data_IF_533956478723
#
_entry.id   IF_533956478723
#
_cell.length_a   1.000
_cell.length_b   1.000
_cell.length_c   1.000
_cell.angle_alpha   90.00
_cell.angle_beta   90.00
_cell.angle_gamma   90.00
#
_symmetry.space_group_name_H-M   'P 1'
#
loop_
_entity.id
_entity.type
_entity.pdbx_description
1 polymer ?
#
# COMPACT_ATOMS: atom_id res chain seq x y z
N UNK A 1 -18.38 -30.41 -22.91
CA UNK A 1 -18.03 -31.39 -21.72
C UNK A 1 -17.72 -30.14 -20.48
N UNK A 2 -16.62 -29.83 -21.00
CA UNK A 2 -15.67 -29.11 -20.14
C UNK A 2 -15.92 -27.62 -19.81
N UNK A 3 -16.50 -26.78 -20.86
CA UNK A 3 -17.51 -25.61 -20.59
C UNK A 3 -18.86 -25.08 -19.86
N UNK A 4 -19.68 -26.44 -19.69
CA UNK A 4 -20.81 -26.92 -19.48
C UNK A 4 -20.85 -27.72 -17.70
N UNK A 5 -19.24 -27.88 -17.35
CA UNK A 5 -18.90 -28.54 -15.95
C UNK A 5 -18.71 -27.31 -15.41
N UNK A 6 -17.65 -25.90 -16.17
CA UNK A 6 -17.18 -25.17 -15.62
C UNK A 6 -18.76 -23.81 -15.10
N UNK A 7 -20.03 -23.91 -15.69
CA UNK A 7 -21.05 -23.22 -15.65
C UNK A 7 -21.77 -23.64 -14.52
N UNK A 8 -21.88 -24.69 -14.40
CA UNK A 8 -22.57 -25.40 -13.08
C UNK A 8 -22.01 -25.08 -11.66
N UNK A 9 -20.63 -25.10 -11.70
CA UNK A 9 -19.83 -25.23 -10.61
C UNK A 9 -20.13 -23.83 -10.37
N UNK A 10 -19.80 -22.35 -11.02
CA UNK A 10 -20.49 -21.54 -10.85
C UNK A 10 -21.29 -20.72 -10.92
N UNK A 11 -22.60 -21.20 -10.90
CA UNK A 11 -23.78 -21.04 -10.60
C UNK A 11 -24.11 -21.88 -9.14
N UNK A 12 -23.56 -22.56 -8.92
CA UNK A 12 -23.84 -23.03 -7.83
C UNK A 12 -23.32 -22.88 -6.60
N UNK A 13 -21.48 -22.08 -6.92
CA UNK A 13 -21.05 -21.02 -6.10
C UNK A 13 -22.06 -20.09 -5.43
N UNK A 14 -22.38 -19.24 -6.71
CA UNK A 14 -23.05 -18.41 -6.62
C UNK A 14 -24.54 -18.03 -5.78
N UNK A 15 -25.65 -19.67 -5.90
CA UNK A 15 -26.65 -19.78 -5.36
C UNK A 15 -26.12 -20.01 -3.46
N UNK A 16 -25.08 -20.73 -3.49
CA UNK A 16 -24.71 -21.01 -1.89
C UNK A 16 -24.15 -19.46 -1.32
N UNK A 17 -23.17 -18.13 -2.20
CA UNK A 17 -23.12 -17.14 -1.34
C UNK A 17 -24.11 -16.47 -1.33
N UNK A 18 -25.04 -16.51 -2.47
CA UNK A 18 -26.58 -15.66 -2.14
C UNK A 18 -26.99 -16.32 -0.36
N UNK A 19 -27.24 -17.54 -0.33
CA UNK A 19 -28.11 -17.92 0.42
C UNK A 19 -27.54 -18.03 1.63
N UNK A 20 -26.10 -17.96 2.27
CA UNK A 20 -25.43 -17.93 3.37
C UNK A 20 -25.68 -15.84 3.78
N UNK A 21 -25.43 -15.19 2.59
CA UNK A 21 -25.44 -13.51 2.93
C UNK A 21 -27.36 -13.74 3.49
N UNK A 22 -28.05 -13.83 3.00
CA UNK A 22 -29.48 -14.39 3.30
C UNK A 22 -29.58 -14.82 4.78
N UNK A 23 -28.82 -15.48 5.11
CA UNK A 23 -28.74 -16.60 6.49
C UNK A 23 -28.23 -15.36 7.70
N UNK A 24 -26.95 -14.69 6.74
CA UNK A 24 -25.85 -14.05 8.00
C UNK A 24 -26.79 -12.60 8.33
N UNK A 25 -28.00 -12.27 7.10
CA UNK A 25 -29.09 -10.93 7.52
C UNK A 25 -29.68 -11.13 8.81
N UNK A 26 -30.40 -12.49 8.26
CA UNK A 26 -31.41 -12.89 9.29
C UNK A 26 -30.71 -13.34 10.63
N UNK A 27 -29.59 -14.01 10.65
CA UNK A 27 -28.93 -14.25 11.99
C UNK A 27 -28.91 -12.79 12.88
N UNK A 28 -28.12 -11.53 11.92
CA UNK A 28 -27.82 -9.93 12.76
C UNK A 28 -29.33 -9.98 13.14
N UNK A 29 -30.23 -9.63 12.12
CA UNK A 29 -32.03 -9.21 12.67
C UNK A 29 -32.22 -9.98 14.04
N UNK A 30 -31.20 -11.28 14.52
CA UNK A 30 -32.06 -12.29 15.70
C UNK A 30 -30.86 -11.15 16.64
N UNK A 31 -30.06 -11.17 16.57
CA UNK A 31 -28.86 -10.54 17.22
C UNK A 31 -28.35 -11.79 17.92
N UNK A 32 -27.68 -12.29 16.58
CA UNK A 32 -26.99 -13.67 16.93
C UNK A 32 -25.73 -13.66 16.31
N UNK A 33 -24.68 -12.59 16.60
CA UNK A 33 -23.82 -11.89 16.11
C UNK A 33 -22.55 -12.68 15.72
N UNK A 34 -22.15 -13.67 17.15
CA UNK A 34 -21.48 -14.87 16.48
C UNK A 34 -21.49 -15.86 15.63
N UNK A 35 -23.21 -16.34 15.37
CA UNK A 35 -23.18 -17.20 14.25
C UNK A 35 -22.79 -16.07 13.09
N UNK A 36 -23.75 -14.83 12.86
CA UNK A 36 -24.38 -13.94 11.10
C UNK A 36 -21.92 -13.66 11.24
N UNK A 37 -21.30 -14.07 11.91
CA UNK A 37 -20.14 -13.67 12.04
C UNK A 37 -19.24 -14.79 11.06
N UNK A 38 -19.51 -16.38 11.58
CA UNK A 38 -18.63 -17.63 11.16
C UNK A 38 -19.46 -17.27 9.64
N UNK A 39 -20.90 -17.28 9.72
CA UNK A 39 -21.79 -17.15 7.96
C UNK A 39 -21.14 -16.59 7.43
N UNK A 40 -20.83 -15.10 7.40
CA UNK A 40 -20.21 -13.99 6.59
C UNK A 40 -18.95 -14.26 6.26
N UNK A 41 -18.00 -15.01 7.23
CA UNK A 41 -16.69 -15.14 6.61
C UNK A 41 -16.97 -16.41 5.97
N UNK A 42 -17.71 -17.21 5.85
CA UNK A 42 -17.61 -18.69 4.94
C UNK A 42 -18.34 -17.83 3.84
N UNK A 43 -19.11 -16.91 3.53
CA UNK A 43 -19.52 -16.17 2.74
C UNK A 43 -18.60 -15.55 1.59
N UNK A 44 -17.93 -14.93 2.56
CA UNK A 44 -16.52 -14.24 2.16
C UNK A 44 -15.19 -15.13 1.53
N UNK A 45 -15.03 -16.34 1.92
CA UNK A 45 -14.59 -17.13 1.49
C UNK A 45 -14.53 -17.41 0.19
N UNK A 46 -15.89 -17.92 -0.02
CA UNK A 46 -16.75 -18.11 -1.29
C UNK A 46 -16.43 -16.98 -2.63
N UNK A 47 -17.05 -15.54 -2.19
CA UNK A 47 -16.71 -14.38 -3.19
C UNK A 47 -16.73 -13.44 -2.09
N UNK A 48 -15.82 -12.29 -2.10
CA UNK A 48 -15.78 -11.20 -1.83
C UNK A 48 -16.31 -10.67 -2.50
N UNK A 49 -17.38 -9.76 -1.79
CA UNK A 49 -18.01 -8.38 -2.44
C UNK A 49 -18.26 -7.13 -1.51
N UNK A 50 -18.59 -5.94 -2.23
CA UNK A 50 -18.32 -4.66 -0.94
C UNK A 50 -19.51 -5.09 -0.04
N UNK A 51 -20.93 -5.59 -0.33
CA UNK A 51 -21.59 -5.88 0.11
C UNK A 51 -21.31 -6.47 1.96
N UNK A 52 -20.34 -7.76 1.11
CA UNK A 52 -20.04 -8.55 2.51
C UNK A 52 -19.02 -8.18 3.57
N UNK A 53 -17.95 -7.35 2.55
CA UNK A 53 -16.87 -6.62 3.28
C UNK A 53 -17.59 -5.72 4.54
N UNK A 54 -18.63 -4.97 4.17
CA UNK A 54 -19.25 -4.52 5.11
C UNK A 54 -19.79 -4.96 5.92
N UNK A 55 -20.77 -5.67 6.47
CA UNK A 55 -21.56 -6.31 6.73
C UNK A 55 -20.51 -7.22 7.74
N UNK A 56 -18.96 -7.83 7.44
CA UNK A 56 -18.36 -8.56 7.61
C UNK A 56 -17.69 -7.40 9.02
N UNK A 57 -17.47 -6.46 8.28
CA UNK A 57 -16.27 -5.15 8.70
C UNK A 57 -17.74 -4.75 10.34
N UNK A 58 -18.67 -4.33 10.00
CA UNK A 58 -19.69 -4.00 11.18
C UNK A 58 -19.70 -5.07 12.46
N UNK A 59 -20.53 -6.52 11.38
CA UNK A 59 -19.98 -7.32 12.50
C UNK A 59 -18.68 -7.63 13.58
N UNK A 60 -17.48 -7.22 12.92
CA UNK A 60 -16.27 -7.41 13.91
C UNK A 60 -16.00 -6.13 14.98
N UNK A 61 -16.22 -5.19 13.99
CA UNK A 61 -16.58 -4.11 14.84
C UNK A 61 -17.39 -4.34 16.08
N UNK A 62 -18.88 -4.97 16.07
CA UNK A 62 -20.01 -5.16 17.15
C UNK A 62 -19.13 -6.17 17.78
N UNK A 63 -18.09 -7.08 17.65
CA UNK A 63 -17.53 -8.15 18.52
C UNK A 63 -15.85 -7.50 19.37
N UNK A 64 -16.10 -6.51 19.04
CA UNK A 64 -14.59 -5.19 19.34
C UNK A 64 -13.07 -6.20 18.67
N UNK A 65 -13.69 -6.68 17.54
CA UNK A 65 -12.09 -7.37 16.58
C UNK A 65 -12.08 -6.21 15.69
N UNK A 66 -11.25 -5.12 16.30
CA UNK A 66 -11.14 -4.18 15.44
C UNK A 66 -9.90 -4.75 14.55
N UNK A 67 -8.82 -4.83 14.92
CA UNK A 67 -7.91 -5.46 13.96
C UNK A 67 -8.18 -5.89 12.89
N UNK A 68 -8.96 -7.12 12.92
CA UNK A 68 -9.52 -7.58 12.15
C UNK A 68 -10.36 -7.30 10.91
N UNK A 69 -11.34 -6.46 11.47
CA UNK A 69 -12.29 -5.64 10.99
C UNK A 69 -11.37 -4.62 10.03
N UNK A 70 -10.23 -3.86 10.39
CA UNK A 70 -9.57 -2.94 9.44
C UNK A 70 -8.85 -3.64 8.51
N UNK A 71 -8.22 -5.09 8.50
CA UNK A 71 -7.52 -5.75 7.68
C UNK A 71 -8.62 -6.23 6.44
N UNK A 72 -10.10 -6.05 6.75
CA UNK A 72 -11.34 -6.60 5.71
C UNK A 72 -11.66 -5.23 5.05
N UNK A 73 -11.63 -3.83 5.76
CA UNK A 73 -12.17 -2.72 5.42
C UNK A 73 -11.11 -2.33 4.45
N UNK A 74 -9.90 -2.57 4.92
CA UNK A 74 -8.66 -2.32 3.52
C UNK A 74 -8.97 -2.51 2.23
N UNK A 75 -9.66 -4.13 2.22
CA UNK A 75 -9.34 -4.70 0.70
C UNK A 75 -10.83 -3.81 0.38
N UNK A 76 -11.35 -3.24 0.75
CA UNK A 76 -12.57 -2.18 0.03
C UNK A 76 -12.44 -1.02 0.38
N UNK A 77 -11.15 -0.50 0.62
CA UNK A 77 -11.62 1.26 0.84
C UNK A 77 -12.23 2.07 0.04
N UNK A 78 -12.07 2.26 -1.14
CA UNK A 78 -13.01 2.74 -2.25
C UNK A 78 -14.18 3.07 -1.54
N UNK A 79 -15.06 1.75 -1.31
CA UNK A 79 -16.32 1.57 -1.10
C UNK A 79 -16.54 2.59 0.13
N UNK A 80 -15.93 2.56 1.26
CA UNK A 80 -16.27 3.35 2.25
C UNK A 80 -15.76 5.06 1.95
N UNK A 81 -15.04 5.42 0.80
CA UNK A 81 -15.45 6.54 0.50
C UNK A 81 -16.24 7.52 -0.31
N UNK A 82 -17.61 6.69 -0.53
CA UNK A 82 -19.06 6.64 -1.54
C UNK A 82 -19.76 7.97 -0.27
N UNK A 83 -19.91 7.61 0.50
CA UNK A 83 -20.59 9.08 1.51
C UNK A 83 -20.32 8.63 3.07
N UNK A 84 -21.31 9.82 3.88
CA UNK A 84 -20.44 10.00 4.74
C UNK A 84 -20.77 8.68 6.31
N UNK A 85 -21.68 8.19 5.87
CA UNK A 85 -22.13 7.14 6.51
C UNK A 85 -20.92 5.84 7.01
N UNK A 86 -20.57 5.45 5.43
CA UNK A 86 -19.65 4.59 5.09
C UNK A 86 -18.06 4.92 5.94
N UNK A 87 -18.01 6.30 5.29
CA UNK A 87 -16.39 6.92 5.71
C UNK A 87 -16.56 6.65 7.46
N UNK A 88 -17.24 7.57 7.79
CA UNK A 88 -17.53 7.38 9.62
C UNK A 88 -16.87 5.66 9.89
N UNK A 89 -17.37 4.98 9.89
CA UNK A 89 -17.22 3.27 9.75
C UNK A 89 -15.86 3.23 9.92
N UNK A 90 -15.14 3.20 8.59
CA UNK A 90 -13.41 3.05 8.35
C UNK A 90 -13.06 4.35 9.33
N UNK A 91 -13.38 5.15 9.42
CA UNK A 91 -12.64 6.13 10.48
C UNK A 91 -12.62 5.93 12.03
N UNK A 92 -13.74 5.85 12.17
CA UNK A 92 -13.98 5.19 13.81
C UNK A 92 -13.13 3.99 13.95
N UNK A 93 -13.14 3.04 12.84
CA UNK A 93 -12.20 2.11 12.98
C UNK A 93 -10.85 2.09 12.91
N UNK A 94 -10.09 2.74 12.13
CA UNK A 94 -9.38 3.40 12.13
C UNK A 94 -8.36 4.19 13.38
N UNK A 95 -9.14 5.07 13.87
CA UNK A 95 -9.24 5.71 15.07
C UNK A 95 -9.18 4.48 16.18
N UNK A 96 -10.25 3.78 16.40
CA UNK A 96 -9.84 2.66 17.47
C UNK A 96 -8.65 1.68 17.85
N UNK A 97 -7.79 1.90 16.46
CA UNK A 97 -6.38 0.46 16.38
C UNK A 97 -5.51 1.80 16.43
N UNK A 98 -5.78 3.42 16.65
CA UNK A 98 -4.54 4.21 16.48
C UNK A 98 -3.70 4.12 14.99
N UNK A 99 -4.56 3.91 14.07
CA UNK A 99 -4.06 4.05 12.66
C UNK A 99 -4.23 5.45 12.20
N UNK A 100 -3.40 6.59 12.83
CA UNK A 100 -3.65 7.92 12.54
C UNK A 100 -3.10 8.10 11.13
N UNK A 101 -2.52 7.70 10.42
CA UNK A 101 -2.05 8.02 8.97
C UNK A 101 -2.71 6.74 8.10
N UNK A 102 -3.70 6.04 8.71
CA UNK A 102 -4.73 5.46 7.61
C UNK A 102 -5.67 6.75 7.88
N UNK A 103 -6.02 6.39 8.98
CA UNK A 103 -7.31 8.23 8.97
C UNK A 103 -6.68 9.17 7.96
N UNK A 104 -6.11 10.00 8.09
CA UNK A 104 -5.69 10.94 7.54
C UNK A 104 -5.41 10.63 6.10
N UNK A 105 -4.57 9.75 5.61
CA UNK A 105 -5.07 9.57 4.13
C UNK A 105 -6.27 9.13 4.06
N UNK A 106 -7.00 8.26 4.68
CA UNK A 106 -8.61 7.98 3.71
C UNK A 106 -9.48 9.73 3.90
N UNK A 107 -9.26 10.53 5.26
CA UNK A 107 -9.95 12.18 4.50
C UNK A 107 -9.47 12.37 3.00
N UNK A 108 -8.18 11.87 2.57
CA UNK A 108 -7.99 12.71 1.21
C UNK A 108 -9.30 11.92 0.03
N UNK A 109 -9.58 11.24 0.24
CA UNK A 109 -10.15 10.52 -0.13
C UNK A 109 -11.90 10.74 -0.24
N UNK A 110 -11.99 11.29 0.42
CA UNK A 110 -13.33 11.91 1.11
C UNK A 110 -13.66 13.68 0.21
N UNK A 111 -14.91 13.80 -0.47
CA UNK A 111 -15.11 14.96 -0.72
C UNK A 111 -14.85 15.73 0.33
N UNK A 112 -14.62 17.34 -0.25
CA UNK A 112 -14.38 18.72 0.63
C UNK A 112 -15.22 18.53 1.90
N UNK A 113 -16.62 18.23 1.75
CA UNK A 113 -17.64 18.86 2.88
C UNK A 113 -17.71 17.72 3.85
N UNK A 114 -16.83 16.55 3.16
CA UNK A 114 -17.53 14.92 4.43
C UNK A 114 -16.07 15.17 4.92
N UNK A 115 -14.70 15.53 4.42
CA UNK A 115 -13.44 15.69 5.13
C UNK A 115 -13.51 17.16 5.88
N UNK A 116 -13.72 18.04 5.95
CA UNK A 116 -14.38 19.40 6.65
C UNK A 116 -15.37 18.72 7.97
N UNK A 117 -16.15 17.49 7.96
CA UNK A 117 -16.61 17.34 9.01
C UNK A 117 -15.53 16.29 10.04
N UNK A 118 -15.61 15.50 9.22
CA UNK A 118 -14.24 14.36 10.15
C UNK A 118 -13.13 14.42 10.24
N UNK A 119 -12.34 15.73 9.96
CA UNK A 119 -11.51 15.64 10.34
C UNK A 119 -11.19 16.40 11.55
N UNK A 120 -11.74 16.94 12.28
CA UNK A 120 -12.06 17.33 13.87
C UNK A 120 -11.67 15.75 14.46
N UNK A 121 -12.34 15.08 14.31
CA UNK A 121 -12.80 13.71 15.52
C UNK A 121 -11.16 13.32 14.90
N UNK A 122 -10.43 13.31 13.98
CA UNK A 122 -9.07 12.49 13.55
C UNK A 122 -8.20 13.22 14.85
N UNK A 123 -8.15 14.83 14.28
CA UNK A 123 -7.50 15.74 15.23
C UNK A 123 -7.51 15.56 16.99
N UNK A 124 -8.42 15.39 17.51
CA UNK A 124 -9.18 15.05 18.46
C UNK A 124 -8.45 13.86 19.23
N UNK A 125 -9.13 12.80 18.54
CA UNK A 125 -8.38 11.61 19.06
C UNK A 125 -6.97 11.44 18.75
N UNK A 126 -5.89 12.48 18.26
CA UNK A 126 -5.06 12.41 17.96
C UNK A 126 -4.35 12.86 19.51
N UNK A 127 -5.12 14.38 19.82
CA UNK A 127 -4.92 14.97 21.07
C UNK A 127 -5.09 13.86 22.24
N UNK A 128 -6.04 13.39 22.43
CA UNK A 128 -6.39 12.51 23.25
C UNK A 128 -4.98 11.28 23.94
N UNK A 129 -5.02 10.71 22.48
CA UNK A 129 -3.85 9.74 22.38
C UNK A 129 -2.76 10.12 23.17
N UNK A 130 -2.73 11.45 22.64
CA UNK A 130 -1.28 11.98 23.11
C UNK A 130 -0.70 12.29 24.15
N UNK A 131 -2.28 12.79 24.76
CA UNK A 131 -2.40 12.73 26.55
C UNK A 131 -2.30 11.38 26.90
N UNK A 132 -2.64 10.68 27.09
CA UNK A 132 -2.65 9.24 27.21
C UNK A 132 -1.39 8.27 27.15
N UNK A 133 -0.67 8.32 25.68
CA UNK A 133 -0.18 7.77 25.44
C UNK A 133 1.44 8.03 24.99
N UNK A 134 1.91 9.05 25.80
CA UNK A 134 3.05 10.06 25.45
C UNK A 134 4.38 9.23 25.53
N UNK A 135 4.68 8.38 26.06
CA UNK A 135 5.52 7.25 26.34
C UNK A 135 5.48 6.65 24.91
N UNK A 136 4.57 5.78 24.64
CA UNK A 136 4.34 5.26 23.23
C UNK A 136 4.48 5.69 22.29
N UNK A 137 4.25 6.77 22.04
CA UNK A 137 4.56 7.99 20.63
C UNK A 137 6.26 8.32 21.12
N UNK A 138 6.64 8.83 22.01
CA UNK A 138 7.63 9.19 21.85
C UNK A 138 8.44 7.93 21.33
N UNK A 139 8.63 6.55 22.12
CA UNK A 139 9.43 5.03 21.48
C UNK A 139 9.08 5.00 20.07
N UNK A 140 7.74 4.76 19.52
CA UNK A 140 7.54 4.75 17.97
C UNK A 140 8.16 6.10 17.35
N UNK A 141 8.06 6.98 17.95
CA UNK A 141 8.84 8.16 17.07
C UNK A 141 10.21 7.97 16.82
N UNK A 142 10.58 7.66 18.14
CA UNK A 142 12.76 7.24 18.37
C UNK A 142 12.72 6.37 17.42
N UNK A 143 12.23 4.60 17.37
CA UNK A 143 12.33 3.89 16.42
C UNK A 143 12.00 4.12 14.70
N UNK A 144 11.12 5.24 14.20
CA UNK A 144 11.14 5.45 13.16
C UNK A 144 12.40 6.31 12.87
N UNK A 145 12.62 7.82 13.78
CA UNK A 145 14.12 8.09 13.44
C UNK A 145 15.14 7.28 13.52
N UNK A 146 15.55 6.34 14.11
CA UNK A 146 16.23 5.11 14.29
C UNK A 146 16.10 3.63 12.91
N UNK A 147 15.49 4.17 11.73
CA UNK A 147 14.84 3.22 10.89
C UNK A 147 16.20 2.38 10.67
N UNK A 148 16.89 3.14 10.20
CA UNK A 148 17.90 2.43 9.78
C UNK A 148 19.18 1.25 10.62
N UNK A 149 18.91 1.58 12.15
CA UNK A 149 19.80 0.83 13.07
C UNK A 149 18.95 -0.72 13.21
N UNK A 150 18.11 -1.23 12.29
CA UNK A 150 17.41 -2.12 12.15
C UNK A 150 17.84 -3.02 11.05
N UNK A 151 17.82 -4.71 11.11
CA UNK A 151 17.56 -5.43 9.51
C UNK A 151 15.95 -4.97 9.20
N UNK A 152 15.83 -5.51 8.00
CA UNK A 152 14.93 -5.40 6.90
C UNK A 152 13.85 -5.67 7.80
N UNK A 153 13.97 -6.81 8.38
CA UNK A 153 12.41 -7.08 9.37
C UNK A 153 11.92 -6.47 10.08
N UNK A 154 12.75 -5.46 11.01
CA UNK A 154 12.74 -4.77 12.09
C UNK A 154 12.34 -2.96 11.20
N UNK A 155 12.99 -2.53 10.50
CA UNK A 155 12.75 -1.96 9.49
C UNK A 155 11.38 -1.45 9.01
N UNK A 156 10.56 -2.98 8.44
CA UNK A 156 9.15 -3.07 8.06
C UNK A 156 8.25 -3.16 9.57
N UNK A 157 8.67 -3.51 10.45
CA UNK A 157 8.07 -3.57 11.69
C UNK A 157 7.68 -2.02 12.15
N UNK A 158 8.93 -1.09 11.96
CA UNK A 158 8.91 0.32 12.64
C UNK A 158 8.21 0.71 11.83
N UNK A 159 8.44 0.99 10.41
CA UNK A 159 7.45 1.37 9.65
C UNK A 159 6.33 1.42 9.84
N UNK A 160 5.55 0.11 9.88
CA UNK A 160 3.83 -0.67 10.25
C UNK A 160 3.79 0.23 11.74
N UNK A 161 4.48 0.26 12.67
CA UNK A 161 4.84 1.04 13.85
C UNK A 161 4.01 2.25 13.98
N UNK A 162 4.83 3.23 12.83
CA UNK A 162 4.80 4.59 12.72
C UNK A 162 3.45 4.68 12.19
N UNK A 163 2.55 4.10 11.80
CA UNK A 163 1.42 4.36 11.36
C UNK A 163 0.80 4.58 12.55
N UNK A 164 1.09 4.53 14.11
CA UNK A 164 -0.04 4.74 14.82
C UNK A 164 0.69 6.51 15.51
N UNK A 165 1.98 6.80 14.72
CA UNK A 165 2.23 8.83 15.35
C UNK A 165 1.18 9.50 14.70
N UNK A 166 0.89 9.98 16.17
CA UNK A 166 0.19 11.64 15.30
C UNK A 166 0.47 12.22 14.35
N UNK A 167 0.50 12.69 13.34
CA UNK A 167 0.72 13.14 11.79
C UNK A 167 2.03 14.15 11.93
N UNK A 168 1.88 15.21 12.74
CA UNK A 168 3.35 16.00 13.33
C UNK A 168 4.02 15.50 13.70
N UNK A 169 4.07 14.33 13.93
CA UNK A 169 5.33 13.11 14.81
C UNK A 169 6.01 12.85 13.88
N UNK A 170 5.04 11.70 12.84
CA UNK A 170 5.33 11.24 11.42
C UNK A 170 5.70 12.06 10.54
N UNK A 171 5.26 13.53 10.48
CA UNK A 171 5.98 14.45 9.73
C UNK A 171 7.83 15.04 10.15
N UNK A 172 7.55 15.38 11.24
CA UNK A 172 8.67 15.55 11.89
C UNK A 172 9.82 14.60 11.49
N UNK A 173 9.63 12.83 11.64
CA UNK A 173 10.29 11.76 11.54
C UNK A 173 10.80 11.79 10.30
N UNK A 174 9.93 11.66 9.42
CA UNK A 174 9.91 11.28 7.59
C UNK A 174 10.67 12.31 7.15
N UNK A 175 10.86 13.77 7.78
CA UNK A 175 11.87 14.56 7.15
C UNK A 175 13.29 14.12 7.28
N UNK A 176 13.62 13.26 8.73
CA UNK A 176 15.26 12.52 9.06
C UNK A 176 15.29 11.44 8.08
N UNK A 177 14.69 10.64 7.90
CA UNK A 177 14.41 9.30 7.61
C UNK A 177 14.62 9.45 6.29
N UNK A 178 13.79 10.58 5.21
CA UNK A 178 14.36 11.14 3.88
C UNK A 178 15.59 11.04 3.43
N UNK A 179 16.66 11.76 4.45
CA UNK A 179 17.83 11.69 4.43
C UNK A 179 18.84 10.82 4.98
N UNK A 180 18.06 9.66 5.18
CA UNK A 180 19.40 9.01 6.11
C UNK A 180 19.61 8.47 5.06
N UNK A 181 21.47 8.16 4.96
CA UNK A 181 22.27 7.63 4.17
C UNK A 181 22.69 5.98 4.28
N UNK A 182 22.04 5.78 5.21
CA UNK A 182 22.16 4.60 6.21
C UNK A 182 20.76 3.59 5.70
N UNK A 183 19.72 4.10 5.11
CA UNK A 183 18.06 3.57 4.67
C UNK A 183 18.49 2.99 3.76
N UNK A 184 17.95 1.62 3.34
CA UNK A 184 17.74 1.66 2.01
C UNK A 184 16.82 2.54 1.25
N UNK A 185 17.16 2.75 -0.36
CA UNK A 185 16.60 3.70 -1.41
C UNK A 185 15.28 3.18 -1.01
N UNK A 186 14.57 1.94 -0.99
CA UNK A 186 13.19 1.58 -0.89
C UNK A 186 12.59 1.82 0.20
N UNK A 187 13.30 2.12 1.21
CA UNK A 187 12.51 2.60 2.26
C UNK A 187 12.46 3.94 2.84
N UNK A 188 13.50 4.50 2.18
CA UNK A 188 13.16 6.51 1.88
C UNK A 188 11.76 6.21 0.95
N UNK A 189 11.59 5.77 -0.32
CA UNK A 189 10.52 5.92 -0.88
C UNK A 189 9.64 5.54 -0.47
N UNK A 190 8.98 4.40 0.09
CA UNK A 190 8.10 4.35 0.81
C UNK A 190 7.98 4.90 1.81
N UNK A 191 8.63 5.98 2.64
CA UNK A 191 8.02 7.35 3.10
C UNK A 191 7.68 8.40 2.49
N UNK A 192 8.17 8.57 1.28
CA UNK A 192 8.40 9.46 0.48
C UNK A 192 6.63 9.46 -0.06
N UNK A 193 6.14 8.19 -0.65
CA UNK A 193 4.94 7.92 -1.09
C UNK A 193 4.02 8.13 -0.03
N UNK A 194 4.31 7.19 1.56
CA UNK A 194 3.58 8.03 2.59
C UNK A 194 3.07 9.01 2.54
N UNK A 195 4.20 10.11 2.28
CA UNK A 195 3.72 11.53 2.71
C UNK A 195 2.81 12.31 0.96
N UNK A 196 3.13 11.39 -0.03
CA UNK A 196 2.13 12.01 -1.17
C UNK A 196 0.86 11.26 -1.22
N UNK A 197 0.56 9.98 -0.04
CA UNK A 197 -0.74 9.95 -0.13
C UNK A 197 -1.14 10.53 1.06
N UNK A 198 -0.35 11.11 1.87
CA UNK A 198 -0.93 12.67 2.89
C UNK A 198 -1.38 13.67 2.29
N UNK A 199 -1.10 13.91 1.36
CA UNK A 199 -1.02 14.81 0.53
C UNK A 199 -0.21 15.97 1.11
N UNK A 200 1.04 15.73 1.91
CA UNK A 200 2.12 17.12 2.15
C UNK A 200 2.35 17.64 1.45
N UNK A 201 1.35 19.26 1.69
CA UNK A 201 2.20 20.62 1.55
C UNK A 201 3.86 20.96 1.21
N UNK A 202 4.32 20.73 2.50
CA UNK A 202 5.61 21.06 2.53
C UNK A 202 6.68 20.34 1.80
N UNK A 203 7.84 21.14 1.64
CA UNK A 203 8.68 20.54 0.77
C UNK A 203 9.73 19.67 1.70
N UNK A 204 9.82 18.96 1.34
CA UNK A 204 11.18 17.78 1.93
C UNK A 204 12.37 17.33 1.04
N UNK A 205 13.03 17.51 1.79
CA UNK A 205 14.77 16.77 0.81
C UNK A 205 14.74 15.61 1.29
N UNK A 206 14.91 14.44 0.05
CA UNK A 206 15.14 13.42 -0.57
C UNK A 206 16.33 12.99 -0.93
N UNK A 207 16.88 12.02 -0.03
CA UNK A 207 18.35 11.67 -0.65
C UNK A 207 17.98 10.11 -1.56
N UNK A 208 18.68 10.70 -2.70
CA UNK A 208 18.43 9.52 -4.16
C UNK A 208 19.29 8.37 -3.75
N UNK A 209 19.85 7.21 -5.01
CA UNK A 209 20.82 6.07 -4.76
C UNK A 209 21.78 6.69 -5.16
N UNK A 210 22.32 7.83 -5.65
CA UNK A 210 23.82 8.35 -6.06
C UNK A 210 24.16 9.08 -5.15
N UNK A 211 23.41 9.54 -4.14
CA UNK A 211 23.58 10.60 -2.90
C UNK A 211 23.43 11.73 -2.84
N UNK A 212 22.54 12.12 -4.03
CA UNK A 212 21.95 13.29 -4.28
C UNK A 212 20.82 14.06 -3.50
N UNK A 213 21.24 15.23 -2.88
CA UNK A 213 20.06 15.42 -2.15
C UNK A 213 18.87 16.32 -2.52
N UNK A 214 18.09 15.46 -3.14
CA UNK A 214 16.64 16.81 -3.90
C UNK A 214 15.35 17.10 -3.25
N UNK A 215 15.24 18.41 -3.48
CA UNK A 215 13.59 18.74 -2.87
C UNK A 215 12.35 18.89 -3.76
N UNK A 216 11.59 17.80 -2.78
CA UNK A 216 10.09 17.55 -3.38
C UNK A 216 9.03 18.27 -2.73
N UNK A 217 7.46 18.76 -3.19
CA UNK A 217 6.39 18.44 -2.83
C UNK A 217 6.06 17.20 -2.77
N UNK A 218 5.36 16.52 -1.56
CA UNK A 218 5.41 15.08 -1.96
C UNK A 218 3.46 15.03 -2.74
N UNK A 219 2.83 16.29 -2.21
CA UNK A 219 1.50 15.95 -2.94
C UNK A 219 1.33 16.40 -4.35
N UNK A 220 2.51 17.06 -4.77
CA UNK A 220 2.80 17.14 -6.45
C UNK A 220 3.02 15.77 -7.28
N UNK A 221 3.42 14.90 -6.85
CA UNK A 221 3.84 13.58 -7.17
C UNK A 221 3.07 12.75 -7.64
N UNK A 222 3.53 12.14 -8.81
CA UNK A 222 2.53 10.83 -9.31
C UNK A 222 2.64 9.65 -8.78
N UNK A 223 1.56 8.88 -8.10
CA UNK A 223 1.94 7.65 -7.89
C UNK A 223 2.87 6.57 -9.25
N UNK A 224 3.76 5.64 -8.58
CA UNK A 224 4.49 4.71 -8.74
C UNK A 224 3.74 4.02 -10.06
N UNK A 225 2.35 3.87 -9.82
CA UNK A 225 1.89 3.08 -10.80
C UNK A 225 0.69 3.67 -11.51
N UNK A 226 0.82 5.06 -11.55
CA UNK A 226 0.21 5.99 -12.35
C UNK A 226 0.97 6.34 -13.23
N UNK A 227 2.44 6.46 -13.16
CA UNK A 227 3.34 6.88 -14.10
C UNK A 227 3.73 5.99 -15.54
N UNK A 228 3.58 7.15 -16.20
CA UNK A 228 3.93 6.30 -17.78
C UNK A 228 4.67 5.69 -18.10
N UNK A 229 5.80 6.11 -17.13
CA UNK A 229 6.91 5.24 -17.74
C UNK A 229 6.64 4.01 -17.46
N UNK A 230 6.59 3.84 -15.72
CA UNK A 230 6.10 2.78 -15.44
C UNK A 230 5.20 1.73 -15.89
N UNK A 231 4.38 2.17 -16.41
CA UNK A 231 2.96 1.63 -17.25
C UNK A 231 3.51 0.56 -18.82
N UNK A 232 4.36 1.43 -19.36
CA UNK A 232 5.24 1.43 -20.59
C UNK A 232 6.05 0.26 -20.45
N UNK A 233 6.97 0.17 -19.62
CA UNK A 233 7.82 -0.95 -19.73
C UNK A 233 6.93 -2.04 -18.97
N UNK A 234 5.99 -2.16 -18.03
CA UNK A 234 5.47 -2.80 -17.80
C UNK A 234 4.29 -3.93 -19.67
N UNK A 235 3.68 -2.66 -20.21
CA UNK A 235 3.37 -3.06 -21.41
C UNK A 235 4.35 -3.69 -22.38
N UNK A 236 5.63 -3.14 -22.55
CA UNK A 236 6.76 -3.53 -23.00
C UNK A 236 7.18 -4.64 -22.74
N UNK A 237 7.22 -4.98 -21.23
CA UNK A 237 7.86 -6.60 -21.07
C UNK A 237 6.13 -7.95 -21.08
N UNK A 238 5.36 -7.18 -21.56
CA UNK A 238 4.18 -8.37 -21.47
C UNK A 238 4.36 -9.04 -22.88
N UNK A 239 4.93 -8.39 -23.86
CA UNK A 239 5.54 -8.78 -25.32
C UNK A 239 6.47 -10.14 -25.11
N UNK A 240 7.18 -10.19 -24.16
CA UNK A 240 7.80 -11.20 -23.72
C UNK A 240 6.67 -12.45 -23.57
N UNK A 241 5.85 -12.61 -22.70
CA UNK A 241 4.86 -13.54 -22.25
C UNK A 241 4.99 -14.96 -23.06
N UNK A 242 4.55 -14.45 -24.53
CA UNK A 242 4.96 -15.58 -25.55
C UNK A 242 6.36 -16.08 -25.80
N UNK A 243 7.48 -15.82 -25.56
CA UNK A 243 8.68 -16.41 -25.75
C UNK A 243 9.13 -16.74 -24.07
N UNK A 244 9.01 -16.25 -22.88
CA UNK A 244 9.59 -16.43 -21.83
C UNK A 244 8.53 -17.33 -20.59
N UNK A 245 7.18 -16.92 -20.95
CA UNK A 245 5.86 -17.51 -20.30
C UNK A 245 5.49 -17.16 -18.89
N UNK A 246 4.08 -16.48 -18.42
CA UNK A 246 3.22 -15.79 -18.05
C UNK A 246 4.28 -15.46 -16.89
N UNK A 247 4.58 -17.03 -15.69
CA UNK A 247 4.88 -17.24 -14.65
C UNK A 247 6.37 -16.06 -14.54
N UNK A 248 7.44 -16.31 -15.75
CA UNK A 248 8.57 -15.30 -15.70
C UNK A 248 7.98 -13.79 -15.92
N UNK A 249 7.32 -13.50 -16.48
CA UNK A 249 6.97 -12.53 -17.03
C UNK A 249 6.68 -11.60 -15.38
N UNK A 250 5.75 -12.41 -15.32
CA UNK A 250 4.88 -11.51 -13.52
C UNK A 250 6.15 -11.58 -12.51
N UNK A 251 7.19 -12.57 -12.36
CA UNK A 251 8.65 -12.12 -12.01
C UNK A 251 9.41 -11.25 -11.60
N UNK A 252 9.43 -10.96 -13.24
CA UNK A 252 10.59 -10.04 -13.80
C UNK A 252 9.76 -8.29 -13.65
N UNK A 253 8.18 -8.54 -13.59
CA UNK A 253 7.55 -7.54 -13.28
C UNK A 253 7.20 -6.93 -12.18
N UNK A 254 7.72 -8.13 -11.03
CA UNK A 254 7.93 -7.69 -9.92
C UNK A 254 9.34 -7.19 -9.52
N UNK A 255 10.66 -7.33 -10.05
CA UNK A 255 11.51 -6.94 -10.16
C UNK A 255 11.88 -5.59 -10.88
N UNK A 256 11.01 -5.05 -11.80
CA UNK A 256 10.89 -4.21 -12.59
C UNK A 256 9.92 -2.93 -11.25
N UNK A 257 9.70 -3.57 -10.71
CA UNK A 257 8.51 -2.55 -9.54
C UNK A 257 9.57 -2.37 -8.27
N UNK A 258 10.30 -3.00 -7.58
CA UNK A 258 11.57 -2.92 -7.07
C UNK A 258 12.68 -1.85 -7.68
N UNK A 259 13.12 -2.12 -8.88
CA UNK A 259 14.00 -1.02 -9.45
C UNK A 259 13.27 0.20 -9.69
N UNK A 260 11.74 0.20 -9.81
CA UNK A 260 11.56 2.39 -10.44
C UNK A 260 11.07 2.18 -9.29
N UNK A 261 11.09 1.73 -7.56
CA UNK A 261 10.77 2.31 -6.57
C UNK A 261 11.89 2.65 -5.89
N UNK A 262 13.18 2.41 -6.45
CA UNK A 262 14.65 3.26 -6.16
C UNK A 262 14.64 4.23 -7.17
N UNK A 263 14.02 4.36 -8.17
CA UNK A 263 13.59 5.44 -9.09
C UNK A 263 13.49 6.46 -8.93
N UNK A 264 12.13 5.94 -7.72
CA UNK A 264 11.43 7.30 -8.08
C UNK A 264 11.83 8.29 -7.16
N UNK A 265 11.18 9.48 -7.28
CA UNK A 265 10.31 9.67 -8.40
C UNK A 265 10.86 9.85 -9.55
N UNK A 266 12.08 10.62 -9.62
CA UNK A 266 12.51 10.38 -11.34
C UNK A 266 12.94 9.28 -12.04
N UNK A 267 11.83 8.55 -12.38
CA UNK A 267 11.97 7.70 -13.36
C UNK A 267 12.80 7.56 -14.55
N UNK A 268 12.26 9.45 -15.34
CA UNK A 268 12.80 9.40 -16.71
C UNK A 268 14.04 10.26 -16.73
N UNK A 269 14.96 9.77 -15.32
CA UNK A 269 16.94 10.64 -15.59
C UNK A 269 17.31 9.21 -15.79
N UNK A 270 16.73 7.91 -15.37
CA UNK A 270 17.09 6.34 -15.42
C UNK A 270 16.85 5.53 -16.53
N UNK A 271 15.46 5.94 -17.08
CA UNK A 271 14.60 5.34 -18.23
C UNK A 271 14.68 6.25 -19.77
N UNK A 272 15.47 5.76 -20.21
CA UNK A 272 15.51 7.07 -21.48
C UNK A 272 15.11 6.36 -22.52
N UNK A 273 15.30 5.00 -22.76
CA UNK A 273 14.84 4.37 -23.69
C UNK A 273 13.92 3.36 -23.32
N UNK A 274 12.56 2.44 -23.37
CA UNK A 274 12.02 1.75 -22.45
C UNK A 274 12.17 0.29 -23.24
N UNK A 275 12.42 0.51 -24.71
CA UNK A 275 12.01 -0.55 -25.31
C UNK A 275 13.59 -0.96 -24.61
N UNK A 276 15.04 -0.56 -25.11
CA UNK A 276 16.53 -1.26 -24.45
C UNK A 276 16.42 -1.34 -23.22
N UNK A 277 15.72 -0.62 -22.68
CA UNK A 277 15.66 -0.80 -20.56
C UNK A 277 15.51 -2.23 -20.81
N UNK A 278 14.19 -2.06 -21.16
CA UNK A 278 13.74 -4.19 -20.99
C UNK A 278 13.84 -4.92 -21.10
N UNK A 279 14.59 -4.77 -22.69
CA UNK A 279 15.76 -5.95 -23.64
C UNK A 279 16.46 -6.30 -22.45
N UNK A 280 17.19 -5.36 -21.83
CA UNK A 280 18.76 -4.91 -21.12
C UNK A 280 18.32 -6.05 -19.98
N UNK A 281 17.38 -5.52 -19.04
CA UNK A 281 16.75 -6.37 -18.12
C UNK A 281 16.35 -7.85 -18.76
N UNK A 282 16.06 -8.34 -19.04
CA UNK A 282 15.65 -9.80 -20.02
C UNK A 282 16.83 -10.47 -20.02
N UNK A 283 17.81 -9.46 -20.94
CA UNK A 283 19.18 -10.06 -20.98
C UNK A 283 19.82 -10.33 -20.16
N UNK A 284 20.07 -9.39 -19.48
CA UNK A 284 21.08 -9.45 -17.53
C UNK A 284 19.95 -10.77 -16.76
N UNK A 285 19.01 -11.19 -17.07
CA UNK A 285 18.31 -12.12 -16.25
C UNK A 285 18.78 -13.55 -16.64
N UNK A 286 18.72 -13.79 -18.30
CA UNK A 286 18.76 -15.21 -18.91
C UNK A 286 20.41 -15.13 -19.56
N UNK A 287 20.99 -14.30 -19.46
CA UNK A 287 22.46 -14.41 -20.25
C UNK A 287 22.15 -14.33 -21.51
N UNK A 288 21.51 -13.13 -22.18
CA UNK A 288 21.70 -12.81 -23.48
C UNK A 288 22.19 -12.07 -23.82
N UNK A 289 22.65 -11.67 -24.77
CA UNK A 289 23.51 -10.59 -25.86
C UNK A 289 22.73 -9.08 -25.16
N UNK A 290 23.58 -8.38 -24.57
CA UNK A 290 23.20 -6.61 -24.09
C UNK A 290 22.64 -5.99 -25.46
N UNK A 291 21.67 -5.38 -25.46
CA UNK A 291 21.24 -4.50 -26.32
C UNK A 291 21.91 -3.59 -26.45
N UNK A 292 22.06 -2.14 -27.33
CA UNK A 292 22.68 -0.92 -27.58
C UNK A 292 21.29 -0.55 -26.70
N UNK A 293 21.98 0.21 -25.52
CA UNK A 293 21.04 1.18 -24.47
C UNK A 293 22.01 2.73 -24.77
N UNK A 294 21.38 3.46 -24.33
CA UNK A 294 21.97 4.58 -23.82
C UNK A 294 22.81 4.42 -22.52
N UNK A 295 24.08 5.52 -22.86
CA UNK A 295 24.68 5.97 -21.99
C UNK A 295 24.40 6.27 -19.99
N UNK A 296 24.68 5.22 -19.41
CA UNK A 296 23.90 5.18 -17.76
C UNK A 296 23.08 4.81 -17.39
N UNK A 297 21.98 4.15 -18.94
CA UNK A 297 20.82 3.29 -18.08
C UNK A 297 21.00 2.08 -17.69
N UNK A 298 21.96 1.46 -18.33
CA UNK A 298 22.46 -0.38 -17.93
C UNK A 298 23.49 -0.25 -16.63
N UNK A 299 24.25 1.09 -16.41
CA UNK A 299 25.55 1.41 -15.53
C UNK A 299 24.42 1.47 -13.79
N UNK A 300 23.34 2.53 -14.19
CA UNK A 300 22.16 2.49 -13.19
C UNK A 300 21.33 1.59 -12.69
N UNK A 301 21.05 0.54 -13.96
CA UNK A 301 20.21 -0.61 -13.91
C UNK A 301 20.92 -1.56 -12.97
N UNK A 302 22.09 -1.95 -13.22
CA UNK A 302 23.19 -2.82 -12.46
C UNK A 302 23.34 -2.32 -10.70
N UNK A 303 23.56 -1.05 -10.44
CA UNK A 303 23.46 -0.13 -9.80
C UNK A 303 22.74 -0.63 -8.19
N UNK A 304 21.27 -0.34 -9.20
CA UNK A 304 20.04 -0.93 -8.19
C UNK A 304 19.65 -1.95 -8.39
N UNK A 305 19.78 -2.82 -8.81
CA UNK A 305 20.15 -4.14 -8.87
C UNK A 305 21.39 -4.99 -7.72
N UNK A 306 22.28 -4.25 -7.36
CA UNK A 306 23.28 -4.36 -6.49
C UNK A 306 22.25 -3.92 -4.86
N UNK A 307 22.14 -3.23 -5.43
CA UNK A 307 21.36 -2.49 -4.03
C UNK A 307 20.00 -3.07 -3.20
N UNK A 308 19.45 -4.07 -4.43
CA UNK A 308 18.42 -5.17 -3.70
C UNK A 308 18.78 -6.05 -3.47
N UNK A 309 19.86 -6.34 -3.59
CA UNK A 309 20.45 -7.66 -3.26
C UNK A 309 20.95 -7.19 -1.73
N UNK A 310 21.66 -6.68 -1.46
CA UNK A 310 22.18 -6.29 -0.61
C UNK A 310 21.34 -6.10 0.39
N UNK A 311 19.87 -5.66 -0.03
CA UNK A 311 18.79 -5.48 1.19
C UNK A 311 18.23 -7.49 1.67
N UNK A 312 18.51 -8.22 0.65
CA UNK A 312 18.36 -10.13 0.77
C UNK A 312 19.26 -10.55 1.57
N UNK A 313 20.12 -10.01 2.17
CA UNK A 313 21.14 -10.85 3.19
C UNK A 313 21.50 -10.34 3.94
#
# INVERSE_FOLDING_TARGET
MRREFSMTNNQKGNEQYTSLVAEAKEELNRDLVSRALDTLKSAYQLQQTEEVNHLLVTTLVAQGQYQEAQTIADEYLSSYAKDEQSARIYLDLSLHNHYFLNAWEFLTWLTEGVQKKLQPEVVDAENFYRLNQEKTIRTIARQFYHLSDGNTVEQQKRLLAANKLPLNDYLIGAKFVLRDPFLSQISRTAVLDQLRRLRTNESVEFLDLDGYTQTYIPASLTALNQNKIYNNILNELDKYAKTLGADMVHGLSEQVHLLLMIAYPELSIVVQDITSWVEGLVAETFGYPMPNEPDGQAAWRKKAQKSLMELLN
#
